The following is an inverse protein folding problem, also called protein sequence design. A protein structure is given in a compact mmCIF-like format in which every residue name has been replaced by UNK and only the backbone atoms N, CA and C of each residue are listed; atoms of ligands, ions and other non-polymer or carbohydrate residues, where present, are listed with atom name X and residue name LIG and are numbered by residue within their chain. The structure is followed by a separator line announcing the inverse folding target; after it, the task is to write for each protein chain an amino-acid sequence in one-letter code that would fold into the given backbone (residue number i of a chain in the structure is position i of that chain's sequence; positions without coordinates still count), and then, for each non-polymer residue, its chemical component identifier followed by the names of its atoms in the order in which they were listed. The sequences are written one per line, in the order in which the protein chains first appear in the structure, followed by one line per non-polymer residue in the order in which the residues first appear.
data_IF_160615107407
#
_entry.id   IF_160615107407
#
_cell.length_a   1.000
_cell.length_b   1.000
_cell.length_c   1.000
_cell.angle_alpha   90.00
_cell.angle_beta   90.00
_cell.angle_gamma   90.00
#
_symmetry.space_group_name_H-M   'P 1'
#
loop_
_entity.id
_entity.type
_entity.pdbx_description
1 polymer ?
#
# COMPACT_ATOMS: atom_id res chain seq x y z
N UNK A 1 27.69 -85.05 -4.59
CA UNK A 1 29.05 -84.94 -4.33
C UNK A 1 28.67 -83.84 -2.97
N UNK A 2 28.76 -83.63 -2.33
CA UNK A 2 29.35 -82.76 -1.61
C UNK A 2 28.37 -80.97 -1.46
N UNK A 3 28.15 -80.23 -0.79
CA UNK A 3 27.76 -80.21 0.50
C UNK A 3 26.75 -78.82 1.18
N UNK A 4 26.40 -79.21 1.85
CA UNK A 4 25.32 -78.09 2.65
C UNK A 4 26.34 -76.57 3.50
N UNK A 5 25.85 -75.47 2.77
CA UNK A 5 25.81 -74.33 3.98
C UNK A 5 27.26 -73.26 3.92
N UNK A 6 27.18 -72.09 3.80
CA UNK A 6 27.90 -71.02 4.40
C UNK A 6 27.11 -70.20 5.15
N UNK A 7 27.72 -69.29 5.99
CA UNK A 7 26.26 -67.91 6.47
C UNK A 7 27.80 -67.12 6.88
N UNK A 8 27.66 -65.72 7.39
CA UNK A 8 25.84 -65.16 7.82
C UNK A 8 25.83 -63.83 7.73
N UNK A 9 25.24 -62.66 7.58
CA UNK A 9 25.23 -61.10 7.75
C UNK A 9 26.20 -60.39 6.76
N UNK A 10 26.12 -59.60 6.26
CA UNK A 10 25.81 -58.05 7.15
C UNK A 10 24.57 -57.26 6.51
N UNK A 11 23.37 -56.51 7.21
CA UNK A 11 22.31 -55.57 6.76
C UNK A 11 22.66 -54.67 5.89
N UNK A 12 22.81 -54.21 4.97
CA UNK A 12 21.97 -52.45 4.88
C UNK A 12 20.99 -52.66 4.23
N UNK A 13 19.22 -52.56 4.22
CA UNK A 13 18.41 -51.87 3.83
C UNK A 13 18.47 -50.85 3.87
N UNK A 14 18.79 -49.96 2.59
CA UNK A 14 19.37 -49.07 1.80
C UNK A 14 17.45 -48.22 1.32
N UNK A 15 16.47 -48.44 2.66
CA UNK A 15 15.09 -47.49 2.69
C UNK A 15 15.94 -45.78 2.22
N UNK A 16 15.83 -45.57 1.11
CA UNK A 16 16.10 -44.39 0.13
C UNK A 16 15.06 -43.60 0.65
N UNK A 17 14.36 -43.35 2.12
CA UNK A 17 13.57 -42.39 2.74
C UNK A 17 13.60 -41.23 1.41
N UNK A 18 12.44 -41.15 0.47
CA UNK A 18 12.68 -39.41 -0.14
C UNK A 18 11.20 -38.36 0.65
N UNK A 19 12.35 -38.12 1.83
CA UNK A 19 11.84 -37.20 2.42
C UNK A 19 11.41 -35.89 1.50
N UNK A 20 10.48 -35.73 1.22
CA UNK A 20 9.82 -34.37 0.28
C UNK A 20 9.53 -33.18 1.71
N UNK A 21 11.00 -32.64 1.71
CA UNK A 21 10.71 -31.48 2.54
C UNK A 21 9.78 -30.73 1.98
N UNK A 22 8.92 -30.35 2.85
CA UNK A 22 7.79 -29.43 1.93
C UNK A 22 8.42 -27.84 2.69
N UNK A 23 9.16 -27.58 1.59
CA UNK A 23 10.05 -26.39 2.07
C UNK A 23 8.65 -25.09 1.53
N UNK A 24 8.39 -24.57 2.49
CA UNK A 24 7.26 -23.55 2.22
C UNK A 24 7.48 -22.52 1.36
N UNK A 25 7.14 -22.54 -0.34
CA UNK A 25 7.06 -21.53 -1.34
C UNK A 25 6.44 -20.46 -0.38
N UNK A 26 7.03 -19.37 -0.06
CA UNK A 26 6.72 -18.04 -0.38
C UNK A 26 6.32 -17.09 -1.05
N UNK A 27 5.50 -17.69 -1.70
CA UNK A 27 4.62 -17.29 -3.01
C UNK A 27 4.39 -15.51 -2.71
N UNK A 28 5.38 -15.24 -3.43
CA UNK A 28 5.17 -13.48 -3.39
C UNK A 28 4.79 -13.05 -4.91
N UNK A 29 4.10 -11.86 -4.61
CA UNK A 29 3.17 -11.44 -5.43
C UNK A 29 3.88 -10.35 -5.55
N UNK A 30 3.36 -9.21 -7.03
CA UNK A 30 3.82 -7.83 -7.29
C UNK A 30 2.89 -7.47 -8.09
N UNK A 31 2.31 -6.10 -8.03
CA UNK A 31 1.88 -5.67 -9.17
C UNK A 31 2.01 -3.93 -8.57
N UNK A 32 2.30 -3.51 -9.86
CA UNK A 32 3.03 -2.02 -10.07
C UNK A 32 1.93 -1.41 -11.14
N UNK A 33 1.64 0.05 -10.86
CA UNK A 33 0.87 0.84 -11.56
C UNK A 33 1.85 0.90 -13.05
N UNK A 34 1.38 1.24 -14.00
CA UNK A 34 2.25 2.43 -14.80
C UNK A 34 2.99 3.88 -14.50
N UNK A 35 4.40 4.09 -14.53
CA UNK A 35 4.76 5.20 -14.31
C UNK A 35 4.10 6.88 -14.65
N UNK A 36 3.89 7.45 -13.99
CA UNK A 36 3.59 8.58 -14.52
C UNK A 36 4.79 10.16 -14.57
N UNK A 37 4.65 10.93 -15.60
CA UNK A 37 5.89 11.50 -15.40
C UNK A 37 5.55 12.78 -15.05
N UNK A 38 5.90 13.76 -14.84
CA UNK A 38 5.59 15.14 -13.44
C UNK A 38 6.53 16.26 -13.72
N UNK A 39 6.21 17.65 -14.04
CA UNK A 39 6.98 18.46 -13.82
C UNK A 39 6.98 19.57 -12.21
N UNK A 40 7.85 19.79 -11.73
CA UNK A 40 7.44 20.46 -10.60
C UNK A 40 9.02 21.55 -10.09
N UNK A 41 9.25 22.47 -10.34
CA UNK A 41 10.40 23.78 -10.33
C UNK A 41 11.39 23.18 -11.40
N UNK A 42 10.77 23.40 -12.44
CA UNK A 42 11.35 22.52 -14.21
C UNK A 42 12.33 21.43 -13.87
N UNK A 43 12.45 20.59 -12.48
CA UNK A 43 12.74 19.28 -12.35
C UNK A 43 11.88 18.16 -12.73
N UNK A 44 12.14 17.08 -13.46
CA UNK A 44 11.22 16.04 -13.82
C UNK A 44 10.80 15.28 -12.94
N UNK A 45 10.03 14.73 -12.78
CA UNK A 45 9.97 13.32 -12.07
C UNK A 45 9.20 11.98 -12.22
N UNK A 46 8.92 10.83 -11.33
CA UNK A 46 8.29 9.96 -12.46
C UNK A 46 7.77 9.34 -10.48
N UNK A 47 6.07 9.22 -10.86
CA UNK A 47 5.93 8.37 -9.83
C UNK A 47 5.37 6.81 -10.22
N UNK A 48 5.35 6.33 -8.92
CA UNK A 48 3.97 5.04 -9.01
C UNK A 48 3.64 4.71 -7.78
N UNK A 49 2.44 3.71 -7.91
CA UNK A 49 2.45 2.79 -6.72
C UNK A 49 2.29 1.35 -7.03
N UNK A 50 3.10 0.51 -6.12
CA UNK A 50 2.94 -1.05 -6.48
C UNK A 50 2.49 -1.89 -5.09
N UNK A 51 1.11 -2.60 -4.84
CA UNK A 51 1.00 -3.83 -4.53
C UNK A 51 2.14 -5.17 -4.50
N UNK A 52 2.24 -5.05 -3.27
CA UNK A 52 3.34 -6.94 -2.85
C UNK A 52 2.05 -7.73 -1.90
N UNK A 53 2.53 -9.23 -2.55
CA UNK A 53 1.66 -9.76 -1.41
C UNK A 53 2.87 -11.23 -1.06
N UNK A 54 2.49 -11.42 0.38
CA UNK A 54 3.13 -12.91 0.25
C UNK A 54 2.04 -13.80 0.35
N UNK A 55 2.12 -14.99 0.95
CA UNK A 55 1.35 -15.75 1.28
C UNK A 55 -0.03 -15.71 2.58
N UNK A 56 0.62 -14.80 3.07
CA UNK A 56 -0.33 -14.60 4.25
C UNK A 56 -1.17 -12.97 4.47
N UNK A 57 -0.13 -11.77 3.92
CA UNK A 57 -0.25 -10.63 4.02
C UNK A 57 -0.02 -9.64 2.35
N UNK A 58 -0.51 -8.26 2.50
CA UNK A 58 -0.15 -7.67 1.03
C UNK A 58 0.09 -6.05 2.55
N UNK A 59 1.12 -5.57 1.23
CA UNK A 59 1.43 -3.81 1.67
C UNK A 59 1.71 -2.99 0.35
N UNK A 60 1.56 -1.61 0.50
CA UNK A 60 2.17 -1.35 -0.50
C UNK A 60 2.66 -0.02 -0.75
N UNK A 61 3.77 0.05 -1.84
CA UNK A 61 4.40 1.00 -1.81
C UNK A 61 4.40 2.31 -2.55
N UNK A 62 4.94 3.21 -2.25
CA UNK A 62 4.99 4.47 -3.44
C UNK A 62 6.23 4.88 -3.68
N UNK A 63 6.45 4.95 -5.19
CA UNK A 63 8.10 5.14 -5.37
C UNK A 63 7.95 6.58 -6.18
N UNK A 64 8.95 7.47 -5.64
CA UNK A 64 9.15 8.19 -6.46
C UNK A 64 11.05 8.19 -7.04
N UNK A 65 11.05 9.00 -8.32
CA UNK A 65 12.65 8.91 -9.06
C UNK A 65 12.30 10.15 -9.58
N UNK A 66 13.74 10.79 -9.66
CA UNK A 66 13.99 11.99 -9.99
C UNK A 66 14.11 11.76 -11.73
N UNK A 67 14.12 12.36 -12.52
CA UNK A 67 14.68 12.02 -14.29
C UNK A 67 15.80 12.33 -14.10
N UNK A 68 16.82 11.41 -14.65
CA UNK A 68 18.36 10.88 -14.95
C UNK A 68 18.90 10.85 -13.27
N UNK A 69 18.17 10.50 -12.55
CA UNK A 69 18.41 10.12 -11.08
C UNK A 69 19.40 11.61 -10.41
N UNK A 70 18.96 12.88 -11.09
CA UNK A 70 19.47 13.96 -10.48
C UNK A 70 19.13 14.01 -8.90
N UNK A 71 19.57 14.63 -8.02
CA UNK A 71 19.28 14.69 -6.27
C UNK A 71 18.81 16.05 -6.55
N UNK A 72 17.28 15.97 -5.95
CA UNK A 72 16.97 17.64 -4.83
C UNK A 72 17.21 18.03 -3.65
N UNK A 73 17.19 18.73 -3.46
CA UNK A 73 17.51 18.92 -2.02
C UNK A 73 16.36 18.15 -1.07
N UNK A 74 16.37 18.48 0.33
CA UNK A 74 15.69 17.59 0.99
C UNK A 74 14.58 18.56 1.21
N UNK A 75 13.21 18.10 1.35
CA UNK A 75 12.33 18.33 1.63
C UNK A 75 11.30 18.66 -0.44
N UNK A 76 12.41 18.14 -1.10
CA UNK A 76 11.73 18.76 -2.33
C UNK A 76 10.70 17.95 -3.30
N UNK A 77 10.52 16.25 -2.39
CA UNK A 77 9.70 15.42 -3.08
C UNK A 77 9.19 14.91 -1.58
N UNK A 78 8.07 14.92 -1.97
CA UNK A 78 7.26 13.91 -0.33
C UNK A 78 6.31 12.54 -0.73
N UNK A 79 6.14 11.41 -0.45
CA UNK A 79 5.12 10.15 -0.80
C UNK A 79 4.41 10.03 0.61
N UNK A 80 3.63 9.35 0.16
CA UNK A 80 2.78 8.66 1.11
C UNK A 80 2.07 7.52 0.48
N UNK A 81 2.07 6.26 0.78
CA UNK A 81 1.28 5.19 -0.05
C UNK A 81 -0.07 4.65 0.91
N UNK A 82 -0.85 4.17 -0.15
CA UNK A 82 -2.64 3.80 0.52
C UNK A 82 -2.09 2.36 -0.05
N UNK A 83 -3.10 1.24 1.01
CA UNK A 83 -3.41 0.10 0.77
C UNK A 83 -4.63 -0.25 0.64
N UNK A 84 -5.37 -0.76 -0.86
CA UNK A 84 -6.76 -1.41 -0.02
C UNK A 84 -6.72 -2.51 -0.42
N UNK A 85 -8.34 -3.16 0.08
CA UNK A 85 -8.62 -4.74 -0.22
C UNK A 85 -8.89 -4.56 -1.19
N UNK A 86 -9.26 -5.55 -2.28
CA UNK A 86 -9.90 -5.42 -3.54
C UNK A 86 -11.35 -5.37 -3.64
N UNK A 87 -11.87 -5.33 -2.26
CA UNK A 87 -13.17 -4.56 -2.29
C UNK A 87 -13.41 -2.88 -2.60
N UNK A 88 -11.92 -2.41 -2.55
CA UNK A 88 -11.78 -1.10 -2.26
C UNK A 88 -11.81 -0.32 -1.20
N UNK A 89 -12.27 -0.93 -0.37
CA UNK A 89 -11.31 -0.57 1.81
C UNK A 89 -10.18 -0.51 1.43
N UNK A 90 -9.69 0.95 1.72
CA UNK A 90 -8.63 1.66 2.59
C UNK A 90 -8.43 0.11 3.58
N UNK A 91 -7.47 -0.14 3.84
CA UNK A 91 -6.93 -1.06 4.90
C UNK A 91 -5.45 -0.80 5.83
N UNK A 92 -4.38 0.07 5.01
CA UNK A 92 -2.99 0.79 5.61
C UNK A 92 -2.95 1.99 4.79
N UNK A 93 -2.50 2.96 5.85
CA UNK A 93 -1.82 3.61 4.99
C UNK A 93 -0.42 4.66 5.52
N UNK A 94 0.62 5.03 4.78
CA UNK A 94 1.66 5.52 5.19
C UNK A 94 1.19 7.13 5.96
N UNK A 95 1.66 7.70 6.77
CA UNK A 95 2.09 9.39 6.89
C UNK A 95 2.73 9.86 5.49
N UNK A 96 2.03 10.85 5.42
CA UNK A 96 3.40 11.92 3.83
C UNK A 96 4.89 11.71 4.87
N UNK A 97 5.60 11.14 3.82
CA UNK A 97 6.88 11.85 4.39
C UNK A 97 7.84 12.50 3.06
N UNK A 98 8.27 13.11 3.25
CA UNK A 98 9.51 13.68 2.81
C UNK A 98 11.27 13.48 3.00
N UNK A 99 11.74 13.72 1.57
CA UNK A 99 12.83 13.02 1.76
C UNK A 99 13.86 14.07 2.44
N UNK A 100 13.97 13.39 3.26
CA UNK A 100 15.34 14.09 4.79
C UNK A 100 16.81 14.36 4.38
N UNK A 101 16.93 14.51 3.07
CA UNK A 101 18.46 14.78 2.60
C UNK A 101 18.65 15.04 1.11
N UNK A 102 19.32 15.04 0.63
CA UNK A 102 20.06 15.75 -1.24
C UNK A 102 19.65 14.19 -1.52
N UNK A 103 18.64 13.94 -2.22
CA UNK A 103 18.23 12.49 -2.88
C UNK A 103 17.73 12.37 -4.14
N UNK A 104 17.57 11.63 -5.02
CA UNK A 104 17.15 11.38 -6.57
C UNK A 104 16.34 10.23 -6.62
N UNK A 105 15.77 9.69 -5.23
CA UNK A 105 14.64 9.01 -5.05
C UNK A 105 14.09 8.61 -3.51
N UNK A 106 13.02 8.23 -3.37
CA UNK A 106 11.46 8.29 -2.66
C UNK A 106 11.24 6.87 -2.51
N UNK A 107 11.13 6.05 -1.88
CA UNK A 107 9.79 4.82 -1.40
C UNK A 107 9.64 4.98 -0.11
N UNK A 108 8.11 5.05 0.01
CA UNK A 108 7.49 5.06 1.16
C UNK A 108 6.81 3.91 0.72
N UNK A 109 6.23 2.87 2.14
CA UNK A 109 5.68 1.76 2.04
C UNK A 109 4.58 1.84 3.38
N UNK A 110 3.19 1.09 3.06
CA UNK A 110 2.68 0.86 4.40
C UNK A 110 3.39 -0.37 5.10
N UNK A 111 2.55 -0.46 6.50
CA UNK A 111 2.53 -1.90 6.91
C UNK A 111 2.57 -2.94 6.29
N UNK A 112 1.99 -3.90 6.38
CA UNK A 112 1.82 -5.20 6.22
C UNK A 112 0.38 -5.56 7.02
N UNK A 113 -0.59 -5.61 5.66
CA UNK A 113 -1.93 -5.84 6.42
C UNK A 113 -2.66 -7.72 6.15
N UNK A 114 -3.32 -7.97 6.99
CA UNK A 114 -3.23 -9.41 7.02
C UNK A 114 -4.89 -9.57 6.61
N UNK A 115 -5.60 -10.73 6.48
CA UNK A 115 -7.13 -10.89 6.26
C UNK A 115 -8.01 -10.77 5.51
N UNK A 116 -7.63 -9.99 4.34
CA UNK A 116 -8.03 -10.30 3.05
C UNK A 116 -7.48 -10.93 1.65
N UNK A 117 -8.56 -11.00 0.93
CA UNK A 117 -8.37 -12.02 -0.13
C UNK A 117 -7.60 -11.20 -1.74
N UNK A 118 -7.26 -9.91 -1.56
CA UNK A 118 -6.30 -9.16 -2.36
C UNK A 118 -6.17 -7.95 -1.92
N UNK A 119 -5.63 -7.24 -2.43
CA UNK A 119 -4.92 -5.56 -1.98
C UNK A 119 -4.64 -5.54 -3.56
N UNK A 120 -5.02 -3.78 -4.18
CA UNK A 120 -3.78 -3.17 -4.57
C UNK A 120 -3.62 -1.72 -4.03
N UNK A 121 -2.61 -1.20 -4.54
CA UNK A 121 -2.12 0.20 -3.90
C UNK A 121 -2.36 1.65 -4.61
N UNK A 122 -2.37 2.70 -4.04
CA UNK A 122 -2.75 3.78 -4.61
C UNK A 122 -1.35 4.81 -3.95
N UNK A 123 -0.63 6.05 -4.00
CA UNK A 123 -0.13 6.79 -3.61
C UNK A 123 -0.06 8.16 -3.89
N UNK A 124 -0.27 8.92 -2.80
CA UNK A 124 0.04 10.43 -3.33
C UNK A 124 1.72 10.92 -3.27
N UNK A 125 2.17 11.56 -4.03
CA UNK A 125 3.52 12.23 -4.64
C UNK A 125 3.22 13.47 -4.71
N UNK A 126 3.87 14.08 -4.16
CA UNK A 126 4.39 15.54 -3.78
C UNK A 126 5.58 16.20 -4.20
N UNK A 127 5.40 16.85 -4.33
CA UNK A 127 6.71 17.93 -5.03
C UNK A 127 7.10 19.28 -4.92
N UNK A 128 7.73 19.84 -4.55
CA UNK A 128 8.13 20.91 -4.07
C UNK A 128 8.46 22.30 -5.47
N UNK A 129 7.37 22.54 -6.12
CA UNK A 129 7.18 23.75 -7.44
C UNK A 129 8.04 25.37 -7.07
N UNK A 130 8.23 25.48 -6.14
CA UNK A 130 9.53 26.26 -5.43
C UNK A 130 8.40 27.48 -4.94
N UNK A 131 7.04 27.69 -4.59
CA UNK A 131 6.46 28.15 -3.34
C UNK A 131 5.48 27.78 -2.64
N UNK A 132 5.85 26.20 -2.94
CA UNK A 132 4.63 25.41 -2.28
C UNK A 132 4.84 23.55 -2.71
N UNK A 133 4.03 23.12 -2.76
CA UNK A 133 3.65 21.83 -3.25
C UNK A 133 2.79 21.75 -4.63
N UNK A 134 2.53 20.45 -5.56
CA UNK A 134 1.89 19.91 -6.36
C UNK A 134 1.59 18.51 -5.82
N UNK A 135 0.54 18.47 -5.44
CA UNK A 135 0.42 16.58 -5.12
C UNK A 135 -0.11 16.23 -5.93
N UNK A 136 -0.20 15.00 -6.10
CA UNK A 136 -0.48 13.97 -7.45
C UNK A 136 -1.27 12.10 -6.90
N UNK A 137 -2.63 11.80 -7.13
CA UNK A 137 -2.53 10.39 -7.21
C UNK A 137 -1.87 9.69 -8.28
N UNK A 138 -1.00 8.94 -8.18
CA UNK A 138 0.10 8.07 -8.46
C UNK A 138 -1.23 6.83 -9.74
N UNK A 139 -0.84 6.03 -10.82
CA UNK A 139 -1.53 5.66 -11.17
C UNK A 139 -1.76 4.13 -10.12
N UNK A 140 -2.58 3.38 -9.88
CA UNK A 140 -2.51 1.98 -9.05
C UNK A 140 -2.45 1.25 -9.70
N UNK A 141 -1.81 0.53 -8.66
CA UNK A 141 -1.47 -1.25 -9.03
C UNK A 141 -3.02 -1.66 -9.42
N UNK A 142 -2.56 -2.78 -10.38
CA UNK A 142 -3.36 -3.83 -10.55
C UNK A 142 -4.29 -4.41 -8.84
N UNK A 143 -4.91 -5.25 -8.41
CA UNK A 143 -5.22 -6.04 -7.43
C UNK A 143 -4.09 -7.33 -7.98
N UNK A 144 -3.42 -7.52 -6.72
CA UNK A 144 -2.81 -8.50 -6.22
C UNK A 144 -3.73 -9.46 -5.42
N UNK A 145 -4.13 -10.95 -6.02
CA UNK A 145 -4.59 -11.82 -5.45
C UNK A 145 -3.76 -12.55 -4.06
N UNK A 146 -4.26 -13.34 -2.81
CA UNK A 146 -3.47 -13.95 -2.58
C UNK A 146 -3.41 -15.50 -3.04
N UNK A 147 -4.42 -15.80 -3.52
CA UNK A 147 -5.01 -17.37 -3.71
C UNK A 147 -5.91 -17.00 -5.67
N UNK A 148 -5.27 -17.75 -6.31
CA UNK A 148 -5.81 -17.82 -8.02
C UNK A 148 -7.35 -17.80 -8.14
N UNK A 149 -8.07 -18.47 -7.18
CA UNK A 149 -9.48 -19.17 -7.51
C UNK A 149 -10.70 -17.86 -6.87
N UNK A 150 -10.29 -16.60 -6.49
CA UNK A 150 -10.83 -15.59 -6.00
C UNK A 150 -10.98 -14.46 -6.70
N UNK A 151 -10.69 -14.68 -8.35
CA UNK A 151 -11.09 -13.87 -9.70
C UNK A 151 -12.39 -13.85 -9.94
N UNK A 152 -13.27 -14.71 -8.83
CA UNK A 152 -14.81 -15.00 -9.00
C UNK A 152 -15.37 -13.95 -7.81
N UNK A 153 -16.13 -12.75 -9.18
CA UNK A 153 -17.37 -12.02 -7.95
C UNK A 153 -16.50 -10.62 -7.29
N UNK A 154 -15.57 -9.82 -7.75
CA UNK A 154 -16.07 -8.30 -7.64
C UNK A 154 -16.94 -7.79 -8.93
N UNK A 155 -18.52 -7.62 -8.18
CA UNK A 155 -19.51 -6.94 -8.61
C UNK A 155 -19.00 -5.65 -8.44
N UNK A 156 -18.72 -5.01 -9.54
CA UNK A 156 -18.90 -3.60 -9.31
C UNK A 156 -20.12 -2.95 -9.17
N UNK A 157 -20.52 -2.31 -7.97
CA UNK A 157 -21.43 -1.86 -7.61
C UNK A 157 -22.24 -0.77 -8.88
N UNK A 158 -23.39 -1.12 -8.95
CA UNK A 158 -24.07 0.34 -10.05
C UNK A 158 -24.25 1.60 -9.86
N UNK A 159 -23.61 2.00 -8.86
CA UNK A 159 -23.03 3.02 -8.23
C UNK A 159 -21.49 2.85 -7.20
N UNK A 160 -20.45 3.94 -8.55
CA UNK A 160 -19.66 4.35 -7.84
C UNK A 160 -19.12 4.98 -6.09
N UNK A 161 -20.42 5.90 -6.27
CA UNK A 161 -20.78 6.93 -5.27
C UNK A 161 -22.07 6.65 -5.13
N UNK A 162 -22.50 6.63 -3.65
CA UNK A 162 -23.53 6.61 -2.84
C UNK A 162 -23.88 8.07 -2.06
N UNK A 163 -24.86 9.09 -1.71
CA UNK A 163 -25.24 9.56 -0.76
C UNK A 163 -25.75 9.01 0.59
N UNK A 164 -25.44 9.23 1.30
CA UNK A 164 -25.92 9.21 3.05
C UNK A 164 -26.90 9.85 3.43
N UNK A 165 -27.54 10.27 4.72
CA UNK A 165 -28.46 10.69 5.06
C UNK A 165 -28.37 11.88 5.45
N UNK A 166 -27.03 12.42 5.13
CA UNK A 166 -26.46 13.72 5.43
C UNK A 166 -25.97 14.71 3.91
N UNK A 167 -26.16 14.05 3.10
CA UNK A 167 -26.17 14.21 1.79
C UNK A 167 -24.35 14.10 1.18
N UNK A 168 -23.71 13.69 2.36
CA UNK A 168 -22.59 13.15 2.13
C UNK A 168 -22.09 12.10 1.01
N UNK A 169 -21.16 12.18 0.34
CA UNK A 169 -20.91 11.26 -1.04
C UNK A 169 -20.11 9.89 -0.51
N UNK A 170 -19.96 8.97 -0.01
CA UNK A 170 -19.36 7.68 0.52
C UNK A 170 -18.93 7.02 -0.40
N UNK A 171 -17.96 5.98 -0.72
CA UNK A 171 -17.71 5.44 -1.48
C UNK A 171 -16.06 4.59 -1.65
N UNK A 172 -15.58 3.89 -2.25
CA UNK A 172 -14.08 3.53 -2.29
C UNK A 172 -13.35 4.63 -2.84
N UNK A 173 -12.21 4.82 -2.42
CA UNK A 173 -10.98 5.78 -3.40
C UNK A 173 -10.48 5.30 -4.78
N UNK A 174 -11.22 4.18 -4.96
CA UNK A 174 -11.46 3.26 -6.32
C UNK A 174 -11.93 4.79 -7.24
N UNK A 175 -12.91 5.48 -7.05
CA UNK A 175 -13.44 6.81 -7.51
C UNK A 175 -12.80 7.26 -8.30
N UNK A 176 -11.75 7.98 -7.14
CA UNK A 176 -11.13 8.85 -7.52
C UNK A 176 -10.18 8.68 -8.37
N UNK A 177 -9.76 7.66 -9.09
CA UNK A 177 -8.98 7.22 -10.16
C UNK A 177 -9.57 7.08 -11.47
N UNK A 178 -11.06 7.07 -11.11
CA UNK A 178 -12.15 6.86 -12.52
C UNK A 178 -12.48 8.28 -13.02
N UNK A 179 -12.49 9.40 -11.42
CA UNK A 179 -13.18 10.55 -11.81
C UNK A 179 -12.88 11.58 -11.91
N UNK A 180 -11.81 11.72 -11.01
CA UNK A 180 -10.76 12.31 -10.04
C UNK A 180 -11.06 12.55 -8.88
N UNK A 181 -12.23 12.56 -8.43
CA UNK A 181 -12.76 12.42 -7.35
C UNK A 181 -13.28 11.32 -5.88
N UNK A 182 -12.51 12.21 -4.75
CA UNK A 182 -12.49 11.20 -3.82
C UNK A 182 -14.08 11.64 -3.33
N UNK A 183 -14.66 10.17 -3.02
CA UNK A 183 -15.77 10.51 -2.04
C UNK A 183 -15.47 11.87 -0.34
N UNK A 184 -16.41 12.09 -0.24
CA UNK A 184 -16.17 12.67 1.27
C UNK A 184 -16.14 11.63 2.45
N UNK A 185 -16.54 10.50 1.88
CA UNK A 185 -16.37 9.37 2.87
C UNK A 185 -15.66 8.34 2.32
N UNK A 186 -14.49 7.67 2.67
CA UNK A 186 -13.68 6.94 2.20
C UNK A 186 -14.16 5.67 2.82
N UNK A 187 -14.41 4.57 2.54
CA UNK A 187 -14.61 3.43 3.20
C UNK A 187 -13.16 2.76 3.44
N UNK A 188 -13.08 2.33 4.71
CA UNK A 188 -12.00 2.19 5.41
C UNK A 188 -12.36 1.22 6.33
N UNK A 189 -10.93 0.51 7.01
CA UNK A 189 -10.98 -1.24 7.79
C UNK A 189 -10.19 -0.20 9.20
N UNK A 190 -11.24 -0.09 10.08
CA UNK A 190 -10.27 0.02 11.41
C UNK A 190 -9.12 -0.68 12.03
N UNK A 191 -8.73 -0.49 13.32
CA UNK A 191 -7.66 -1.21 13.56
C UNK A 191 -8.14 -2.23 14.38
N UNK A 192 -9.24 -2.90 14.58
CA UNK A 192 -10.19 -3.79 15.11
C UNK A 192 -10.81 -4.35 13.69
N UNK A 193 -10.11 -4.37 12.50
CA UNK A 193 -10.88 -4.81 11.53
C UNK A 193 -12.15 -4.51 10.95
N UNK A 194 -13.00 -4.13 12.06
CA UNK A 194 -14.44 -3.34 11.71
C UNK A 194 -14.45 -2.49 10.40
N UNK A 195 -15.33 -1.93 9.17
CA UNK A 195 -15.60 -1.46 8.14
C UNK A 195 -16.84 -0.43 8.53
N UNK A 196 -15.90 0.57 8.22
CA UNK A 196 -16.42 1.50 8.11
C UNK A 196 -16.03 2.73 7.40
N UNK A 197 -15.91 4.21 7.36
CA UNK A 197 -15.42 5.51 6.92
C UNK A 197 -14.42 6.16 7.50
N UNK A 198 -14.00 6.95 6.61
CA UNK A 198 -12.79 7.79 6.84
C UNK A 198 -13.48 9.50 6.08
N UNK A 199 -13.07 10.30 6.83
CA UNK A 199 -12.98 11.71 5.58
C UNK A 199 -12.38 11.72 4.68
N UNK A 200 -12.36 11.95 4.05
CA UNK A 200 -11.32 12.50 2.83
C UNK A 200 -10.18 13.47 2.91
N UNK A 201 -11.07 14.44 3.80
CA UNK A 201 -9.59 15.58 4.09
C UNK A 201 -9.44 14.94 5.45
N UNK A 202 -9.36 14.17 6.51
CA UNK A 202 -8.53 13.30 7.50
C UNK A 202 -7.72 12.82 6.48
N UNK A 203 -7.58 11.88 5.49
CA UNK A 203 -7.01 11.56 4.40
C UNK A 203 -5.69 12.38 3.75
N UNK A 204 -6.36 13.44 3.44
CA UNK A 204 -5.02 14.78 3.04
C UNK A 204 -4.37 14.91 4.01
N UNK A 205 -2.69 14.63 3.82
CA UNK A 205 -2.18 15.08 4.84
C UNK A 205 -1.82 16.59 4.49
N UNK A 206 -1.52 17.35 5.25
CA UNK A 206 -1.11 18.77 5.55
C UNK A 206 -0.12 18.63 4.25
N UNK A 207 -0.36 19.95 3.30
CA UNK A 207 0.42 20.19 2.07
C UNK A 207 1.38 21.02 2.71
N UNK A 208 2.58 21.33 3.06
CA UNK A 208 3.39 22.17 3.75
C UNK A 208 3.31 23.45 2.73
N UNK A 209 4.00 24.37 3.37
CA UNK A 209 4.32 25.44 2.47
C UNK A 209 5.75 26.07 1.99
N UNK A 210 6.69 24.67 2.18
CA UNK A 210 7.91 25.07 2.12
C UNK A 210 8.81 23.50 2.85
N UNK A 211 10.07 23.79 2.29
CA UNK A 211 10.45 22.63 2.68
C UNK A 211 10.97 22.40 4.10
N UNK A 212 11.36 23.14 4.79
CA UNK A 212 11.67 23.13 6.62
C UNK A 212 10.04 22.81 7.11
N UNK A 213 8.90 23.35 6.65
CA UNK A 213 7.98 22.95 7.26
C UNK A 213 7.20 21.12 7.29
N UNK A 214 7.83 20.74 5.50
CA UNK A 214 7.77 19.08 5.34
C UNK A 214 8.76 18.52 6.13
N UNK A 215 10.09 19.03 6.53
CA UNK A 215 10.86 17.83 6.90
C UNK A 215 10.05 17.78 8.57
N UNK A 216 9.85 18.82 9.09
CA UNK A 216 8.86 19.19 10.42
C UNK A 216 7.44 18.32 10.29
N UNK A 217 6.91 17.98 9.45
CA UNK A 217 5.53 16.45 9.23
C UNK A 217 6.56 15.53 9.09
N UNK A 218 7.29 15.52 9.20
CA UNK A 218 8.28 13.73 9.10
C UNK A 218 7.81 13.30 10.64
N UNK A 219 8.47 14.62 11.60
CA UNK A 219 8.68 14.14 13.13
C UNK A 219 7.42 14.10 13.58
N UNK A 220 6.21 14.88 13.26
CA UNK A 220 4.89 14.37 13.10
C UNK A 220 4.25 13.11 12.98
N UNK A 221 4.41 12.78 11.75
CA UNK A 221 4.14 11.52 11.08
C UNK A 221 4.67 10.17 11.95
N UNK A 222 6.14 9.98 12.66
CA UNK A 222 6.54 9.62 13.78
C UNK A 222 5.86 9.27 14.65
N UNK A 223 4.98 9.80 14.99
CA UNK A 223 3.48 9.54 16.11
C UNK A 223 2.58 8.62 15.75
N UNK A 224 3.13 8.26 14.65
CA UNK A 224 1.69 7.31 13.91
C UNK A 224 -0.05 7.40 14.27
N UNK A 225 0.11 9.02 13.62
CA UNK A 225 -1.53 9.56 14.10
C UNK A 225 -2.49 8.60 13.89
N UNK A 226 -3.76 8.77 14.22
CA UNK A 226 -5.07 8.20 14.24
C UNK A 226 -6.07 8.88 14.12
N UNK A 227 -6.96 8.18 12.93
CA UNK A 227 -8.29 9.46 13.01
C UNK A 227 -9.59 8.34 13.14
N UNK A 228 -10.81 8.96 13.63
CA UNK A 228 -11.78 7.96 13.62
C UNK A 228 -12.29 7.23 12.24
N UNK A 229 -12.90 6.25 12.47
CA UNK A 229 -13.45 5.22 11.39
C UNK A 229 -15.21 5.66 12.20
N UNK A 230 -15.55 6.05 10.81
CA UNK A 230 -17.33 5.98 11.10
C UNK A 230 -18.18 5.32 10.86
N UNK A 231 -19.13 5.02 10.84
CA UNK A 231 -20.55 4.41 10.09
C UNK A 231 -20.89 5.02 8.89
N UNK A 232 -21.63 4.75 7.97
CA UNK A 232 -22.19 5.17 6.66
C UNK A 232 -23.04 6.57 6.90
N UNK A 233 -23.20 6.75 8.46
CA UNK A 233 -23.91 8.16 8.47
C UNK A 233 -22.97 9.55 8.80
N UNK A 234 -21.65 9.27 8.85
CA UNK A 234 -20.61 10.00 8.81
C UNK A 234 -20.90 11.06 10.40
N UNK A 235 -21.27 9.97 11.43
CA UNK A 235 -21.65 10.38 12.95
C UNK A 235 -21.14 9.82 13.88
N UNK A 236 -21.56 8.27 13.45
CA UNK A 236 -21.13 7.29 14.77
C UNK A 236 -20.00 6.91 14.54
N UNK A 237 -19.29 7.31 15.61
CA UNK A 237 -17.74 6.42 15.63
C UNK A 237 -18.09 4.91 16.12
N UNK A 238 -17.00 4.27 15.03
CA UNK A 238 -17.50 2.71 14.95
C UNK A 238 -15.73 1.97 15.01
N UNK A 239 -14.46 2.79 15.46
CA UNK A 239 -13.65 2.73 15.77
C UNK A 239 -12.01 3.58 15.36
N UNK A 240 -11.48 2.91 15.15
CA UNK A 240 -10.20 4.08 14.47
C UNK A 240 -8.82 3.46 13.65
N UNK A 241 -8.44 3.98 12.76
CA UNK A 241 -7.46 4.27 11.29
C UNK A 241 -6.20 4.75 11.69
N UNK A 242 -5.59 3.95 11.45
CA UNK A 242 -3.91 4.10 12.29
C UNK A 242 -2.89 4.41 10.82
N UNK A 243 -2.40 5.69 10.60
CA UNK A 243 -1.28 5.77 9.51
C UNK A 243 0.24 5.14 10.24
N UNK A 244 1.28 4.54 9.54
CA UNK A 244 2.15 3.86 9.83
C UNK A 244 3.10 4.78 9.05
N UNK A 245 4.34 4.23 9.47
CA UNK A 245 5.91 5.40 9.44
C UNK A 245 7.06 4.06 8.82
N UNK A 246 7.10 4.20 7.55
CA UNK A 246 8.05 2.88 6.63
C UNK A 246 8.52 4.38 5.68
N UNK A 247 9.67 4.43 5.36
CA UNK A 247 10.45 4.81 4.36
C UNK A 247 11.33 3.64 4.21
N UNK A 248 11.74 3.70 3.05
CA UNK A 248 11.84 2.23 2.09
C UNK A 248 13.26 2.72 1.45
N UNK A 249 14.40 3.13 1.99
CA UNK A 249 15.04 3.93 1.86
C UNK A 249 16.33 2.77 1.22
N UNK A 250 17.08 3.01 -0.13
CA UNK A 250 17.55 2.10 -0.65
C UNK A 250 18.62 3.12 -1.59
#
# INVERSE_FOLDING_TARGET
MFNKKFRLCFSIIAVMALVFVNVPYAQAGQASGSYTYRVANSRGYYDRATAYTDTSAGWGNTDIYTSGYANVPAGHMGAASQLFRADGALCKSSAMLYNSSSSSTLSVSTDRQTGSVGYYSVGIATYYNGSGYDNYFTKASPTVYLSSPYFAALQVPESLLQENVNDQTYGSAYVAQVTGNMPELVSAVATDGTLGYVYSEDLQFATPSNPEEALALNAQAATNPTIPVYAVDGTTIVGTFQFTTEIVSK
#
